data_IF_322484760920
#
_entry.id   IF_322484760920
#
_cell.length_a   1.000
_cell.length_b   1.000
_cell.length_c   1.000
_cell.angle_alpha   90.00
_cell.angle_beta   90.00
_cell.angle_gamma   90.00
#
_symmetry.space_group_name_H-M   'P 1'
#
loop_
_entity.id
_entity.type
_entity.pdbx_description
1 polymer ?
#
# COMPACT_ATOMS: atom_id res chain seq x y z
N UNK A 1 16.89 -18.70 -15.82
CA UNK A 1 15.46 -17.85 -15.30
C UNK A 1 14.61 -19.03 -14.39
N UNK A 2 14.53 -20.01 -14.27
CA UNK A 2 13.59 -20.97 -12.98
C UNK A 2 14.52 -21.01 -11.89
N UNK A 3 15.71 -20.93 -11.91
CA UNK A 3 16.53 -21.23 -10.51
C UNK A 3 16.42 -19.48 -9.88
N UNK A 4 16.35 -18.64 -10.69
CA UNK A 4 16.00 -17.57 -10.01
C UNK A 4 14.69 -17.14 -9.11
N UNK A 5 13.66 -17.85 -10.31
CA UNK A 5 12.46 -17.50 -9.72
C UNK A 5 12.38 -18.60 -8.46
N UNK A 6 12.54 -19.88 -8.53
CA UNK A 6 12.73 -20.97 -6.91
C UNK A 6 12.80 -19.93 -6.09
N UNK A 7 14.51 -19.09 -5.96
CA UNK A 7 15.10 -18.73 -5.17
C UNK A 7 14.18 -17.56 -4.30
N UNK A 8 13.58 -17.04 -5.53
CA UNK A 8 12.67 -15.38 -4.84
C UNK A 8 11.56 -16.08 -4.17
N UNK A 9 10.89 -17.28 -4.69
CA UNK A 9 10.03 -17.67 -4.31
C UNK A 9 10.58 -18.37 -2.78
N UNK A 10 11.07 -19.00 -2.91
CA UNK A 10 11.48 -19.41 -1.37
C UNK A 10 12.42 -18.63 -0.60
N UNK A 11 12.62 -17.24 -0.70
CA UNK A 11 13.01 -16.14 0.09
C UNK A 11 11.63 -15.52 0.62
N UNK A 12 10.81 -15.41 -0.58
CA UNK A 12 9.14 -14.58 0.01
C UNK A 12 8.78 -15.80 1.19
N UNK A 13 9.21 -17.20 0.79
CA UNK A 13 8.26 -17.76 1.54
C UNK A 13 9.11 -18.11 3.07
N UNK A 14 10.27 -17.77 3.60
CA UNK A 14 11.28 -18.21 4.55
C UNK A 14 10.78 -16.43 5.37
N UNK A 15 10.73 -15.26 4.69
CA UNK A 15 10.45 -14.36 5.22
C UNK A 15 9.12 -14.35 6.30
N UNK A 16 7.88 -14.80 5.67
CA UNK A 16 6.64 -14.70 6.33
C UNK A 16 6.81 -15.72 7.60
N UNK A 17 5.73 -14.80 8.71
CA UNK A 17 5.31 -15.82 9.67
C UNK A 17 4.54 -17.24 9.09
N UNK A 18 4.13 -17.95 10.27
CA UNK A 18 3.68 -19.10 9.84
C UNK A 18 2.09 -19.21 9.81
N UNK A 19 1.73 -18.00 10.15
CA UNK A 19 0.15 -17.81 10.06
C UNK A 19 -0.41 -17.25 8.60
N UNK A 20 0.32 -16.09 8.38
CA UNK A 20 0.34 -15.67 6.41
C UNK A 20 1.14 -16.72 5.23
N UNK A 21 1.92 -17.48 5.69
CA UNK A 21 2.21 -18.63 5.33
C UNK A 21 0.70 -19.21 3.78
N UNK A 22 -0.42 -19.21 4.92
CA UNK A 22 -1.63 -19.70 4.62
C UNK A 22 -1.99 -19.19 3.27
N UNK A 23 -1.66 -17.85 3.19
CA UNK A 23 -2.37 -16.81 1.87
C UNK A 23 -1.59 -17.29 0.78
N UNK A 24 -0.39 -17.47 0.78
CA UNK A 24 0.72 -18.22 -0.54
C UNK A 24 1.05 -19.37 -0.75
N UNK A 25 0.31 -20.36 -0.20
CA UNK A 25 0.73 -21.83 0.20
C UNK A 25 0.14 -22.50 -1.81
N UNK A 26 -0.68 -22.07 -2.22
CA UNK A 26 -1.09 -22.74 -3.40
C UNK A 26 -0.88 -21.76 -4.66
N UNK A 27 0.06 -20.34 -4.15
CA UNK A 27 1.30 -20.39 -5.51
C UNK A 27 2.55 -20.39 -5.19
N UNK A 28 2.71 -20.71 -3.97
CA UNK A 28 4.23 -20.86 -3.72
C UNK A 28 5.42 -21.30 -4.63
N UNK A 29 5.55 -21.88 -6.21
CA UNK A 29 6.05 -21.74 -7.07
C UNK A 29 6.54 -20.30 -7.99
N UNK A 30 5.31 -19.66 -7.87
CA UNK A 30 5.70 -18.38 -8.40
C UNK A 30 5.72 -16.95 -7.36
N UNK A 31 6.74 -15.99 -7.49
CA UNK A 31 7.33 -15.21 -6.20
C UNK A 31 6.25 -14.06 -7.06
N UNK A 32 6.09 -13.55 -8.30
CA UNK A 32 5.13 -12.84 -8.53
C UNK A 32 3.51 -13.01 -7.95
N UNK A 33 3.18 -14.39 -8.20
CA UNK A 33 1.82 -14.27 -7.69
C UNK A 33 1.79 -14.31 -5.93
N UNK A 34 2.87 -15.17 -5.42
CA UNK A 34 3.17 -14.98 -4.27
C UNK A 34 2.78 -12.88 -3.84
N UNK A 35 3.35 -12.66 -4.28
CA UNK A 35 3.54 -10.68 -3.67
C UNK A 35 2.66 -10.61 -4.21
N UNK A 36 1.75 -10.60 -5.08
CA UNK A 36 0.55 -10.33 -5.76
C UNK A 36 -0.82 -10.55 -4.45
N UNK A 37 -0.77 -11.78 -4.08
CA UNK A 37 -1.49 -12.44 -2.87
C UNK A 37 -1.28 -11.85 -1.55
N UNK A 38 -0.16 -11.07 -1.13
CA UNK A 38 0.55 -10.79 0.24
C UNK A 38 -0.03 -9.34 0.04
N UNK A 39 0.32 -8.84 -1.42
CA UNK A 39 -0.53 -7.34 -1.42
C UNK A 39 -2.03 -7.37 -1.56
N UNK A 40 -2.64 -7.91 -2.38
CA UNK A 40 -4.28 -8.24 -2.05
C UNK A 40 -4.48 -7.93 -0.46
N UNK A 41 -4.00 -9.30 0.46
CA UNK A 41 -4.37 -9.06 1.68
C UNK A 41 -4.03 -8.47 2.53
N UNK A 42 -2.44 -7.94 2.61
CA UNK A 42 -2.00 -6.45 3.17
C UNK A 42 -2.16 -5.38 3.03
N UNK A 43 -2.53 -5.25 1.63
CA UNK A 43 -2.61 -3.08 1.27
C UNK A 43 -4.34 -3.81 0.53
N UNK A 44 -4.95 -3.03 1.73
CA UNK A 44 -6.85 -3.36 1.22
C UNK A 44 -6.75 -1.38 0.16
N UNK A 45 -6.59 -1.46 -0.76
CA UNK A 45 -7.29 -0.94 -1.93
C UNK A 45 -8.99 -0.30 -1.77
N UNK A 46 -9.32 -0.16 -0.34
CA UNK A 46 -10.35 0.10 -0.19
C UNK A 46 -10.95 1.50 -0.10
N UNK A 47 -11.80 2.10 -0.30
CA UNK A 47 -11.95 3.63 -0.29
C UNK A 47 -12.22 3.52 1.34
N UNK A 48 -12.40 3.27 2.23
CA UNK A 48 -11.74 3.49 3.62
C UNK A 48 -10.82 3.61 3.77
N UNK A 49 -9.64 2.77 3.26
CA UNK A 49 -8.20 3.35 3.75
C UNK A 49 -7.53 4.47 2.92
N UNK A 50 -8.37 4.29 1.90
CA UNK A 50 -8.03 5.76 1.33
C UNK A 50 -8.59 7.27 1.66
N UNK A 51 -9.64 7.13 2.07
CA UNK A 51 -10.20 8.22 3.34
C UNK A 51 -9.37 8.39 4.42
N UNK A 52 -8.78 7.17 4.54
CA UNK A 52 -7.84 7.68 5.45
C UNK A 52 -6.41 8.53 6.16
N UNK A 53 -6.18 8.19 4.51
CA UNK A 53 -4.50 8.58 4.06
C UNK A 53 -5.26 9.96 3.21
N UNK A 54 -6.10 10.53 3.16
CA UNK A 54 -6.59 11.64 2.37
C UNK A 54 -6.66 12.52 3.93
N UNK A 55 -7.29 11.89 5.21
CA UNK A 55 -7.42 12.94 5.97
C UNK A 55 -5.78 12.99 6.63
N UNK A 56 -5.30 12.31 6.69
CA UNK A 56 -3.57 12.63 7.24
C UNK A 56 -3.14 13.74 6.37
N UNK A 57 -3.39 13.91 5.53
CA UNK A 57 -2.75 14.94 4.57
C UNK A 57 -3.64 16.37 4.17
N UNK A 58 -5.13 15.90 4.42
CA UNK A 58 -6.00 17.51 4.67
C UNK A 58 -5.72 17.71 6.09
N UNK A 59 -5.74 16.86 7.15
CA UNK A 59 -5.07 17.26 8.30
C UNK A 59 -3.56 17.64 8.85
N UNK A 60 -2.77 17.63 7.78
CA UNK A 60 -1.54 18.13 8.02
C UNK A 60 -1.24 19.56 8.40
N UNK A 61 -0.62 20.05 9.54
CA UNK A 61 -0.59 21.11 10.17
C UNK A 61 1.08 21.02 10.72
N UNK A 62 1.70 22.52 10.55
CA UNK A 62 3.14 22.78 10.87
C UNK A 62 2.93 22.42 12.41
N UNK A 63 3.54 21.55 12.95
CA UNK A 63 4.10 21.66 14.38
C UNK A 63 4.69 22.72 15.05
N UNK A 64 4.66 22.82 16.27
CA UNK A 64 5.39 23.70 17.12
C UNK A 64 6.77 23.29 17.20
N UNK A 65 7.65 24.26 16.78
CA UNK A 65 9.02 23.71 16.40
C UNK A 65 9.83 22.79 15.52
N UNK A 66 8.71 22.71 14.75
CA UNK A 66 9.03 21.95 13.10
C UNK A 66 9.73 22.21 12.16
N UNK A 67 10.59 22.31 11.44
CA UNK A 67 10.97 22.96 10.29
C UNK A 67 10.28 22.21 9.49
N UNK A 68 10.36 23.29 8.53
CA UNK A 68 9.60 23.58 7.09
C UNK A 68 10.03 21.73 6.16
N UNK A 69 11.40 21.53 6.68
CA UNK A 69 11.38 20.25 5.25
C UNK A 69 11.24 18.57 6.21
N UNK A 70 11.23 18.69 7.54
CA UNK A 70 10.46 18.05 8.35
C UNK A 70 8.60 17.71 7.63
N UNK A 71 7.92 18.94 7.83
CA UNK A 71 7.07 18.95 6.93
C UNK A 71 6.51 18.74 5.66
N UNK A 72 7.26 18.94 4.86
CA UNK A 72 7.27 18.75 3.67
C UNK A 72 7.82 17.20 3.44
N UNK A 73 8.49 16.34 4.14
CA UNK A 73 9.05 14.81 4.72
C UNK A 73 7.57 13.83 4.56
N UNK A 74 6.88 14.73 6.19
CA UNK A 74 5.42 14.27 6.13
C UNK A 74 4.44 14.11 4.77
N UNK A 75 4.44 15.23 4.35
CA UNK A 75 3.76 15.54 2.98
C UNK A 75 4.00 14.82 1.90
N UNK A 76 5.28 14.12 1.66
CA UNK A 76 5.74 13.42 0.68
C UNK A 76 5.20 12.19 0.99
N UNK A 77 5.53 11.47 1.85
CA UNK A 77 5.01 10.61 2.91
C UNK A 77 3.76 10.16 2.72
N UNK A 78 2.54 11.43 2.88
CA UNK A 78 1.06 11.67 2.88
C UNK A 78 0.53 11.09 1.39
N UNK A 79 1.54 11.80 0.48
CA UNK A 79 1.24 11.45 -1.09
C UNK A 79 1.49 10.30 -1.38
N UNK A 80 2.71 9.50 -1.11
CA UNK A 80 3.33 8.49 -1.56
C UNK A 80 2.17 7.13 -0.98
N UNK A 81 1.52 7.71 0.31
CA UNK A 81 0.50 6.32 0.86
C UNK A 81 -0.40 6.34 0.07
N UNK A 82 -1.20 7.89 -0.28
CA UNK A 82 -2.41 7.86 -1.25
C UNK A 82 -2.52 7.15 -2.78
N UNK A 83 -1.04 7.02 -3.31
CA UNK A 83 -0.32 6.74 -4.22
C UNK A 83 -0.33 5.07 -4.35
N UNK A 84 0.22 4.85 -3.38
CA UNK A 84 -0.21 3.50 -3.08
C UNK A 84 -1.68 2.60 -2.87
N UNK A 85 -2.30 3.29 -1.94
CA UNK A 85 -3.37 2.62 -1.96
C UNK A 85 -4.10 2.63 -3.28
N UNK A 86 -4.16 3.79 -3.88
CA UNK A 86 -5.24 3.90 -5.73
C UNK A 86 -4.54 2.37 -6.80
N UNK A 87 -6.31 2.05 -7.07
CA UNK A 87 -5.95 1.05 -7.58
C UNK A 87 -5.77 1.23 -9.14
N UNK A 88 -5.24 0.66 -9.87
CA UNK A 88 -4.25 0.30 -11.49
C UNK A 88 -5.13 1.36 -12.74
N UNK A 89 -6.38 1.37 -12.23
CA UNK A 89 -6.75 2.07 -13.21
C UNK A 89 -8.12 3.14 -12.14
N UNK A 90 -7.70 3.95 -11.62
CA UNK A 90 -8.05 4.91 -10.64
C UNK A 90 -8.18 6.09 -11.26
N UNK A 91 -9.23 6.45 -11.40
CA UNK A 91 -9.96 7.83 -12.30
C UNK A 91 -9.81 9.12 -11.36
N UNK A 92 -9.98 10.25 -12.72
CA UNK A 92 -10.51 11.26 -11.61
C UNK A 92 -11.79 11.65 -11.15
N UNK A 93 -12.71 10.99 -11.76
CA UNK A 93 -14.18 10.84 -11.38
C UNK A 93 -14.35 10.19 -10.29
N UNK A 94 -13.61 8.75 -9.82
CA UNK A 94 -13.87 8.70 -8.85
C UNK A 94 -13.01 9.25 -7.57
N UNK A 95 -12.06 9.83 -7.83
CA UNK A 95 -11.43 10.64 -6.39
C UNK A 95 -12.73 11.49 -6.49
N UNK A 96 -13.19 12.40 -7.06
CA UNK A 96 -14.01 13.56 -6.81
C UNK A 96 -15.46 12.68 -6.42
N UNK A 97 -15.58 11.49 -6.35
CA UNK A 97 -16.76 10.52 -5.96
C UNK A 97 -16.76 10.64 -4.21
N UNK A 98 -15.38 10.02 -4.01
CA UNK A 98 -14.80 9.33 -2.86
C UNK A 98 -14.77 10.71 -1.94
N UNK A 99 -14.32 12.24 -2.64
CA UNK A 99 -13.67 13.82 -1.74
C UNK A 99 -15.56 13.93 -2.24
N UNK A 100 -16.50 13.83 -2.66
CA UNK A 100 -17.65 14.11 -2.47
C UNK A 100 -18.44 13.78 -0.93
N UNK A 101 -17.91 11.97 -0.80
CA UNK A 101 -18.25 11.34 0.44
C UNK A 101 -17.68 11.63 1.89
N UNK A 102 -17.17 12.11 1.63
CA UNK A 102 -16.43 12.47 2.52
C UNK A 102 -16.92 14.04 3.60
N UNK A 103 -17.99 14.73 2.87
CA UNK A 103 -18.83 15.92 3.06
C UNK A 103 -19.90 15.07 4.07
#
# INVERSE_FOLDING_TARGET
WEARKGRAAGEIWLALEDGQKVHVKEVKTDPLKMWEKLREVHVQQKPGARFNAYDVLLGLRKDEGESLVSLMARADKAMQDIRSLRPKDFTIEQLEEELASMS
#
